data_IF_378225288024
#
_entry.id   IF_378225288024
#
_cell.length_a   1.000
_cell.length_b   1.000
_cell.length_c   1.000
_cell.angle_alpha   90.00
_cell.angle_beta   90.00
_cell.angle_gamma   90.00
#
_symmetry.space_group_name_H-M   'P 1'
#
loop_
_entity.id
_entity.type
_entity.pdbx_description
1 polymer ?
#
# COMPACT_ATOMS: atom_id res chain seq x y z
N UNK A 1 14.51 12.05 -0.58
CA UNK A 1 13.82 12.20 -0.24
C UNK A 1 13.28 10.83 -0.98
N UNK A 2 13.29 9.99 0.04
CA UNK A 2 12.89 8.45 -0.32
C UNK A 2 11.46 7.96 -0.58
N UNK A 3 10.68 7.40 -1.29
CA UNK A 3 9.88 6.88 -1.25
C UNK A 3 9.36 5.13 -0.86
N UNK A 4 9.06 5.03 -0.33
CA UNK A 4 8.56 3.75 0.11
C UNK A 4 7.16 3.11 -0.44
N UNK A 5 7.03 1.91 -1.49
CA UNK A 5 5.50 1.44 -1.52
C UNK A 5 6.11 -0.20 -1.61
N UNK A 6 5.13 -0.07 -0.73
CA UNK A 6 4.50 -2.12 -1.02
C UNK A 6 3.43 -2.36 -1.78
N UNK A 7 3.41 -3.49 -2.33
CA UNK A 7 2.25 -4.03 -3.20
C UNK A 7 2.00 -5.43 -2.71
N UNK A 8 0.27 -5.41 -2.88
CA UNK A 8 -0.89 -6.64 -2.33
C UNK A 8 -1.65 -6.93 -3.59
N UNK A 9 -1.20 -7.85 -3.79
CA UNK A 9 -1.96 -8.78 -4.70
C UNK A 9 -3.55 -8.94 -4.45
N UNK A 10 -4.11 -8.62 -5.14
CA UNK A 10 -5.73 -8.45 -5.31
C UNK A 10 -6.01 -9.61 -6.39
N UNK A 11 -6.59 -10.89 -6.06
CA UNK A 11 -6.94 -12.13 -6.56
C UNK A 11 -8.45 -12.13 -7.45
N UNK A 12 -8.76 -13.23 -8.15
CA UNK A 12 -9.63 -12.82 -9.32
C UNK A 12 -10.75 -14.52 -8.31
N UNK A 13 -11.81 -14.48 -8.50
CA UNK A 13 -11.96 -15.52 -7.59
C UNK A 13 -11.94 -16.96 -7.61
N UNK A 14 -10.90 -17.47 -9.04
CA UNK A 14 -10.11 -18.63 -9.00
C UNK A 14 -8.78 -18.09 -8.56
N UNK A 15 -8.78 -17.66 -7.80
CA UNK A 15 -7.27 -17.04 -7.13
C UNK A 15 -6.00 -17.07 -8.36
N UNK A 16 -6.21 -16.05 -9.59
CA UNK A 16 -5.41 -15.59 -10.09
C UNK A 16 -5.17 -13.60 -10.33
N UNK A 17 -3.72 -13.43 -9.96
CA UNK A 17 -3.58 -12.18 -10.10
C UNK A 17 -4.20 -11.45 -11.18
N UNK A 18 -5.65 -10.54 -10.43
CA UNK A 18 -5.95 -9.66 -11.35
C UNK A 18 -5.43 -8.53 -11.34
N UNK A 19 -4.68 -7.93 -10.43
CA UNK A 19 -4.00 -6.50 -10.03
C UNK A 19 -2.78 -6.25 -9.07
N UNK A 20 -2.15 -5.13 -8.39
CA UNK A 20 -1.86 -4.80 -6.98
C UNK A 20 -2.52 -3.39 -6.66
N UNK A 21 -2.44 -3.44 -5.46
CA UNK A 21 -3.07 -2.06 -4.89
C UNK A 21 -1.56 -1.75 -4.09
N UNK A 22 -1.38 0.05 -4.65
CA UNK A 22 -0.17 0.23 -4.21
C UNK A 22 -0.52 0.64 -2.68
N UNK A 23 0.61 0.57 -1.73
CA UNK A 23 0.51 1.11 -0.53
C UNK A 23 1.58 1.76 -0.07
N UNK A 24 1.70 2.66 0.47
CA UNK A 24 2.54 4.08 0.89
C UNK A 24 3.44 3.36 2.53
N UNK A 25 4.07 3.46 2.50
CA UNK A 25 5.36 3.14 3.49
C UNK A 25 5.63 4.63 4.18
N UNK A 26 5.75 3.93 5.83
CA UNK A 26 6.94 5.10 6.21
C UNK A 26 8.53 4.05 6.49
N UNK A 27 9.50 4.71 5.84
CA UNK A 27 10.66 3.82 5.41
C UNK A 27 10.65 2.18 5.76
N UNK A 28 12.07 1.75 5.92
CA UNK A 28 12.11 0.89 6.13
C UNK A 28 11.43 -0.47 7.27
N UNK A 29 10.94 0.28 8.04
CA UNK A 29 10.13 -0.17 9.13
C UNK A 29 8.89 -0.86 8.64
N UNK A 30 8.16 -0.57 7.26
CA UNK A 30 7.41 -1.41 6.45
C UNK A 30 5.97 -1.02 6.86
N UNK A 31 5.80 0.11 8.20
CA UNK A 31 5.01 0.21 8.95
C UNK A 31 3.45 0.89 8.03
N UNK A 32 2.42 0.94 8.01
CA UNK A 32 1.45 1.94 7.68
C UNK A 32 1.44 3.09 8.28
N UNK A 33 1.53 4.10 8.16
CA UNK A 33 1.58 5.46 9.04
C UNK A 33 0.15 5.69 9.86
N UNK A 34 0.47 6.35 11.15
CA UNK A 34 -0.79 6.10 12.44
C UNK A 34 -1.21 7.56 11.40
N UNK A 35 -2.31 7.46 10.52
CA UNK A 35 -2.84 8.53 10.03
C UNK A 35 -4.32 8.06 9.96
N UNK A 36 -5.45 8.62 10.22
CA UNK A 36 -6.63 8.44 10.04
C UNK A 36 -7.10 7.89 8.49
N UNK A 37 -7.89 6.42 8.96
CA UNK A 37 -7.75 6.02 7.01
C UNK A 37 -8.96 6.78 6.19
N UNK A 38 -9.51 8.08 6.42
CA UNK A 38 -10.00 8.48 5.66
C UNK A 38 -9.14 9.09 5.00
N UNK A 39 -7.69 9.35 5.22
CA UNK A 39 -6.67 10.46 4.65
C UNK A 39 -6.31 9.16 3.69
N UNK A 40 -5.99 9.81 2.37
CA UNK A 40 -5.62 9.07 1.19
C UNK A 40 -3.77 9.31 1.46
N UNK A 41 -3.58 8.13 1.25
CA UNK A 41 -1.74 7.73 1.98
C UNK A 41 -0.86 8.22 1.26
N UNK A 42 -1.16 9.18 -0.29
CA UNK A 42 -0.54 9.91 -0.91
C UNK A 42 -0.54 11.43 -0.89
N UNK A 43 -1.08 11.76 0.22
CA UNK A 43 -0.75 13.50 0.58
C UNK A 43 -0.52 14.03 1.77
N UNK A 44 0.48 12.17 2.32
CA UNK A 44 1.61 13.22 3.25
C UNK A 44 3.11 11.99 3.37
#
# INVERSE_FOLDING_TARGET
>A
MDIFVARQPVFTSDKKIFGYELLFRLGLDNVFPNIDGSVATSGV
#
